data_IF_932477231615
#
_entry.id   IF_932477231615
#
_cell.length_a   1.000
_cell.length_b   1.000
_cell.length_c   1.000
_cell.angle_alpha   90.00
_cell.angle_beta   90.00
_cell.angle_gamma   90.00
#
_symmetry.space_group_name_H-M   'P 1'
#
loop_
_entity.id
_entity.type
_entity.pdbx_description
1 polymer ?
#
# COMPACT_ATOMS: atom_id res chain seq x y z
N UNK A 1 26.69 5.45 50.52
CA UNK A 1 25.23 5.78 50.20
C UNK A 1 24.99 5.92 48.45
N UNK A 2 26.02 6.63 47.84
CA UNK A 2 25.38 7.35 46.74
C UNK A 2 25.61 6.29 45.25
N UNK A 3 26.61 5.05 45.77
CA UNK A 3 27.07 4.01 44.75
C UNK A 3 25.67 3.26 44.94
N UNK A 4 25.15 2.87 45.67
CA UNK A 4 23.62 2.08 45.70
C UNK A 4 22.92 2.52 44.52
N UNK A 5 22.36 3.87 45.07
CA UNK A 5 21.18 4.89 44.08
C UNK A 5 21.55 4.52 42.43
N UNK A 6 23.28 4.96 41.84
CA UNK A 6 23.90 5.01 40.69
C UNK A 6 23.85 3.29 39.88
N UNK A 7 23.83 2.32 40.22
CA UNK A 7 23.23 0.82 40.30
C UNK A 7 22.18 0.39 39.89
N UNK A 8 21.42 1.13 40.72
CA UNK A 8 19.99 0.76 40.52
C UNK A 8 19.17 1.40 39.05
N UNK A 9 19.49 2.83 38.94
CA UNK A 9 18.90 3.07 37.42
C UNK A 9 19.77 2.77 36.45
N UNK A 10 20.84 2.37 36.49
CA UNK A 10 21.56 2.06 35.03
C UNK A 10 21.23 0.08 35.17
N UNK A 11 20.86 -0.51 36.10
CA UNK A 11 20.59 -1.60 36.04
C UNK A 11 18.77 -1.48 34.78
N UNK A 12 18.19 -0.41 35.95
CA UNK A 12 16.29 -0.65 34.99
C UNK A 12 16.95 -0.35 33.62
N UNK A 13 17.49 0.80 33.38
CA UNK A 13 17.36 1.71 32.10
C UNK A 13 18.27 0.47 31.03
N UNK A 14 18.74 -0.36 31.61
CA UNK A 14 19.57 -1.78 30.72
C UNK A 14 18.35 -2.54 30.21
N UNK A 15 17.59 -2.49 31.28
CA UNK A 15 16.70 -3.69 31.17
C UNK A 15 15.01 -3.27 29.93
N UNK A 16 15.39 -2.24 30.46
CA UNK A 16 14.20 -1.23 29.41
C UNK A 16 14.93 -1.32 27.86
N UNK A 17 16.16 -1.30 27.76
CA UNK A 17 16.28 -1.30 26.27
C UNK A 17 16.59 -2.91 25.66
N UNK A 18 16.57 -3.92 26.72
CA UNK A 18 17.22 -5.21 26.56
C UNK A 18 15.71 -5.63 25.69
N UNK A 19 14.73 -5.26 26.66
CA UNK A 19 13.42 -5.82 26.86
C UNK A 19 12.31 -5.17 25.78
N UNK A 20 12.57 -3.89 26.28
CA UNK A 20 11.54 -2.82 25.08
C UNK A 20 11.24 -3.82 23.39
N UNK A 21 12.54 -4.33 22.86
CA UNK A 21 11.88 -4.58 21.53
C UNK A 21 11.73 -5.98 21.61
N UNK A 22 11.87 -7.03 22.47
CA UNK A 22 10.86 -8.18 22.79
C UNK A 22 9.46 -7.96 23.12
N UNK A 23 9.24 -7.09 24.15
CA UNK A 23 7.75 -7.10 24.74
C UNK A 23 7.08 -6.11 23.04
N UNK A 24 7.78 -5.42 22.12
CA UNK A 24 7.21 -5.01 21.15
C UNK A 24 6.85 -5.65 20.04
N UNK A 25 7.65 -6.43 19.91
CA UNK A 25 7.53 -7.64 19.02
C UNK A 25 6.81 -8.55 19.11
N UNK A 26 6.41 -9.67 20.84
CA UNK A 26 5.42 -9.87 21.32
C UNK A 26 3.63 -9.24 21.05
N UNK A 27 3.77 -8.15 21.56
CA UNK A 27 2.67 -7.04 21.00
C UNK A 27 2.26 -7.25 19.35
N UNK A 28 3.80 -6.56 19.27
CA UNK A 28 2.96 -6.77 17.20
C UNK A 28 2.36 -7.93 17.10
N UNK A 29 3.07 -9.25 17.20
CA UNK A 29 2.62 -10.52 17.12
C UNK A 29 1.08 -10.87 17.72
N UNK A 30 1.12 -10.73 18.99
CA UNK A 30 -0.32 -10.83 19.49
C UNK A 30 -1.42 -9.55 19.18
N UNK A 31 -1.30 -8.84 18.62
CA UNK A 31 -2.30 -7.67 17.59
C UNK A 31 -2.44 -8.08 16.02
N UNK A 32 -1.71 -8.70 15.53
CA UNK A 32 -1.83 -9.08 14.17
C UNK A 32 -2.64 -10.51 14.45
N UNK A 33 -2.20 -11.25 15.13
CA UNK A 33 -3.26 -12.59 16.06
C UNK A 33 -4.65 -11.88 16.05
N UNK A 34 -4.71 -10.65 16.89
CA UNK A 34 -6.23 -10.62 16.94
C UNK A 34 -7.08 -9.67 15.78
N UNK A 35 -6.56 -9.47 14.84
CA UNK A 35 -6.62 -8.67 13.60
C UNK A 35 -7.34 -9.93 12.54
N UNK A 36 -6.39 -11.10 12.92
CA UNK A 36 -6.86 -12.26 11.93
C UNK A 36 -8.23 -12.77 12.61
N UNK A 37 -8.26 -12.95 14.04
CA UNK A 37 -9.33 -13.75 14.38
C UNK A 37 -10.47 -12.58 15.29
N UNK A 38 -10.58 -11.70 15.01
CA UNK A 38 -11.48 -10.37 15.68
C UNK A 38 -12.87 -10.84 14.82
N UNK A 39 -12.90 -11.78 13.68
CA UNK A 39 -14.42 -11.85 13.03
C UNK A 39 -15.14 -13.07 14.12
N UNK A 40 -14.15 -14.12 14.09
CA UNK A 40 -14.59 -15.52 14.90
C UNK A 40 -14.82 -15.28 16.44
N UNK A 41 -13.80 -14.06 16.86
CA UNK A 41 -14.11 -13.50 18.35
C UNK A 41 -15.29 -12.86 18.22
N UNK A 42 -15.53 -11.80 17.64
CA UNK A 42 -16.68 -11.18 17.46
C UNK A 42 -17.85 -11.61 17.32
N UNK A 43 -18.35 -12.89 17.18
CA UNK A 43 -19.78 -13.41 16.88
C UNK A 43 -19.27 -14.81 18.16
N UNK A 44 -18.35 -15.34 18.64
CA UNK A 44 -18.49 -15.55 20.24
C UNK A 44 -18.65 -14.85 20.80
N UNK A 45 -18.22 -13.63 20.85
CA UNK A 45 -18.33 -12.43 22.17
C UNK A 45 -20.34 -12.52 22.03
N UNK A 46 -20.76 -11.97 20.35
CA UNK A 46 -22.29 -11.82 20.16
C UNK A 46 -23.41 -12.78 20.78
N UNK A 47 -22.80 -14.23 20.27
CA UNK A 47 -23.46 -15.01 21.22
C UNK A 47 -23.83 -15.55 22.57
N UNK A 48 -22.32 -14.86 23.27
CA UNK A 48 -22.42 -15.23 24.46
C UNK A 48 -22.98 -13.77 25.04
N UNK A 49 -22.72 -13.17 24.79
CA UNK A 49 -23.03 -11.66 25.33
C UNK A 49 -25.17 -11.69 25.07
N UNK A 50 -25.80 -12.62 23.81
CA UNK A 50 -27.23 -12.95 23.93
C UNK A 50 -27.83 -13.71 24.99
N UNK A 51 -26.73 -14.86 24.93
CA UNK A 51 -26.91 -15.79 26.01
C UNK A 51 -26.79 -15.47 27.96
N UNK A 52 -26.22 -14.60 27.88
CA UNK A 52 -25.63 -13.99 29.00
C UNK A 52 -26.71 -13.29 29.18
N UNK A 53 -27.60 -12.00 28.40
CA UNK A 53 -28.37 -11.17 28.70
C UNK A 53 -29.81 -11.94 29.05
N UNK A 54 -30.21 -13.31 28.80
CA UNK A 54 -31.20 -14.24 28.89
C UNK A 54 -31.01 -14.62 30.47
N UNK A 55 -29.92 -15.55 30.65
CA UNK A 55 -29.63 -16.03 31.98
C UNK A 55 -29.28 -15.32 33.00
N UNK A 56 -28.67 -13.97 32.81
CA UNK A 56 -27.93 -13.54 33.81
C UNK A 56 -29.20 -11.99 33.84
N UNK A 57 -28.80 -11.56 32.75
CA UNK A 57 -29.24 -9.84 32.57
C UNK A 57 -28.84 -9.29 31.92
N UNK A 58 -29.60 -8.19 30.77
CA UNK A 58 -29.21 -7.30 29.81
C UNK A 58 -28.13 -6.33 30.32
N UNK A 59 -28.06 -6.30 31.12
CA UNK A 59 -27.41 -5.25 31.63
C UNK A 59 -26.08 -5.35 32.22
N UNK A 60 -25.85 -6.60 32.28
CA UNK A 60 -24.43 -8.03 32.27
C UNK A 60 -23.63 -8.14 31.04
N UNK A 61 -24.81 -8.14 29.93
CA UNK A 61 -24.51 -8.49 28.26
C UNK A 61 -24.11 -7.14 27.74
N UNK A 62 -24.24 -5.59 28.44
CA UNK A 62 -23.76 -5.01 27.57
C UNK A 62 -22.62 -4.56 27.19
N UNK A 63 -21.54 -5.07 27.96
CA UNK A 63 -20.30 -5.04 27.47
C UNK A 63 -19.72 -6.12 26.68
N UNK A 64 -19.65 -7.20 26.73
CA UNK A 64 -19.81 -8.15 26.13
C UNK A 64 -20.49 -7.70 24.33
N UNK A 65 -21.83 -7.40 24.54
CA UNK A 65 -22.62 -7.21 23.26
C UNK A 65 -21.65 -5.70 22.49
N UNK A 66 -21.45 -5.26 22.89
CA UNK A 66 -20.76 -4.11 22.81
C UNK A 66 -19.16 -4.32 21.96
N UNK A 67 -18.23 -5.31 22.79
CA UNK A 67 -17.05 -5.49 22.23
C UNK A 67 -17.06 -6.52 21.01
N UNK A 68 -18.45 -7.36 21.19
CA UNK A 68 -18.88 -7.73 19.96
C UNK A 68 -18.89 -7.09 18.44
N UNK A 69 -19.87 -5.93 18.70
CA UNK A 69 -19.92 -5.02 17.64
C UNK A 69 -18.82 -4.26 17.13
N UNK A 70 -17.89 -3.54 18.07
CA UNK A 70 -16.41 -3.36 17.93
C UNK A 70 -15.80 -4.29 17.02
N UNK A 71 -15.83 -5.73 17.34
CA UNK A 71 -15.36 -6.26 16.65
C UNK A 71 -15.44 -6.41 15.32
N UNK A 72 -16.65 -6.61 14.97
CA UNK A 72 -17.72 -6.95 13.67
C UNK A 72 -17.37 -5.84 13.04
N UNK A 73 -17.39 -4.71 13.11
CA UNK A 73 -17.25 -3.36 13.04
C UNK A 73 -16.24 -3.08 12.07
N UNK A 74 -15.02 -3.36 13.03
CA UNK A 74 -13.76 -3.11 12.39
C UNK A 74 -13.34 -4.08 11.59
N UNK A 75 -13.67 -5.26 11.56
CA UNK A 75 -13.35 -6.44 10.93
C UNK A 75 -14.04 -5.96 9.48
N UNK A 76 -15.45 -5.05 9.16
CA UNK A 76 -15.77 -5.31 8.20
C UNK A 76 -15.02 -4.02 7.29
N UNK A 77 -14.87 -2.55 8.29
CA UNK A 77 -13.93 -1.95 8.40
C UNK A 77 -12.57 -1.72 7.51
N UNK A 78 -12.26 -2.37 8.24
CA UNK A 78 -10.22 -2.19 8.17
C UNK A 78 -9.80 -3.56 7.33
N UNK A 79 -10.62 -4.60 6.83
CA UNK A 79 -9.84 -5.80 6.66
C UNK A 79 -8.54 -6.22 7.81
N UNK A 80 -8.13 -7.17 7.05
CA UNK A 80 -6.58 -7.32 6.54
C UNK A 80 -5.48 -6.94 6.61
N UNK A 81 -6.14 -5.20 6.38
CA UNK A 81 -4.85 -4.36 5.31
C UNK A 81 -3.85 -4.44 5.54
N UNK A 82 -3.44 -4.24 7.24
CA UNK A 82 -2.35 -3.80 7.56
C UNK A 82 -1.49 -5.22 7.50
N UNK A 83 -1.99 -6.59 7.65
CA UNK A 83 -1.70 -7.80 7.79
C UNK A 83 -0.74 -8.03 6.16
N UNK A 84 -1.61 -7.62 5.00
CA UNK A 84 -0.84 -7.44 3.95
C UNK A 84 -0.40 -6.27 3.65
N UNK A 85 0.01 -5.18 4.10
CA UNK A 85 0.80 -4.27 4.21
C UNK A 85 2.63 -4.82 4.64
N UNK A 86 2.03 -5.52 5.75
CA UNK A 86 3.36 -5.64 6.06
C UNK A 86 4.03 -6.98 5.67
N UNK A 87 3.07 -7.64 4.50
CA UNK A 87 3.39 -8.87 4.24
C UNK A 87 4.08 -8.62 2.40
N UNK A 88 3.53 -7.60 2.17
CA UNK A 88 4.13 -6.62 1.00
C UNK A 88 5.69 -6.21 1.27
N UNK A 89 5.49 -5.39 2.45
CA UNK A 89 7.06 -4.68 2.35
C UNK A 89 8.00 -6.00 2.88
N UNK A 90 7.90 -7.29 3.91
CA UNK A 90 8.80 -8.46 3.94
C UNK A 90 8.63 -9.08 2.79
N UNK A 91 8.44 -8.77 1.22
CA UNK A 91 8.25 -9.60 0.19
C UNK A 91 7.71 -10.66 0.75
N UNK A 92 6.87 -11.10 0.93
CA UNK A 92 6.04 -12.07 1.28
C UNK A 92 4.61 -12.28 -0.15
N UNK A 93 4.76 -11.99 -1.14
CA UNK A 93 3.33 -11.77 -2.09
C UNK A 93 2.89 -12.84 -2.29
N UNK A 94 2.89 -14.33 -1.64
CA UNK A 94 2.09 -14.76 -1.58
C UNK A 94 1.05 -15.14 -0.39
N UNK A 95 1.56 -14.41 0.53
CA UNK A 95 1.16 -14.62 1.95
C UNK A 95 -0.09 -12.87 1.91
N UNK A 96 0.68 -12.36 1.17
CA UNK A 96 -0.02 -11.00 0.70
C UNK A 96 -1.65 -11.08 0.13
N UNK A 97 -1.25 -11.98 -0.71
CA UNK A 97 -2.48 -12.41 -1.65
C UNK A 97 -3.40 -13.73 -0.75
N UNK A 98 -2.64 -14.35 -0.02
CA UNK A 98 -3.64 -14.96 0.70
C UNK A 98 -4.61 -14.21 1.52
N UNK A 99 -4.04 -13.21 2.25
CA UNK A 99 -4.57 -12.39 3.18
C UNK A 99 -5.83 -11.57 2.03
N UNK A 100 -5.40 -10.80 1.25
CA UNK A 100 -6.69 -10.18 0.39
C UNK A 100 -7.42 -11.23 0.21
N UNK A 101 -7.29 -12.41 -0.09
CA UNK A 101 -8.47 -13.10 -0.87
C UNK A 101 -9.23 -13.24 0.57
N UNK A 102 -9.07 -13.30 1.82
CA UNK A 102 -9.78 -13.32 3.02
C UNK A 102 -10.73 -12.22 2.90
N UNK A 103 -10.60 -11.06 2.24
CA UNK A 103 -11.72 -9.86 2.44
C UNK A 103 -12.67 -10.41 1.72
N UNK A 104 -13.84 -11.37 2.09
CA UNK A 104 -15.36 -11.83 1.40
C UNK A 104 -16.08 -10.17 0.45
N UNK A 105 -15.71 -9.32 1.26
CA UNK A 105 -17.09 -7.88 0.96
C UNK A 105 -16.14 -6.71 0.77
N UNK A 106 -15.00 -6.64 -0.19
CA UNK A 106 -14.47 -5.28 -0.19
C UNK A 106 -15.00 -4.10 -0.53
N UNK A 107 -16.35 -3.80 -0.75
CA UNK A 107 -17.32 -3.32 -0.84
C UNK A 107 -17.94 -2.16 0.56
N UNK A 108 -17.68 -3.10 1.54
CA UNK A 108 -17.85 -2.95 3.08
C UNK A 108 -16.80 -2.56 3.81
N UNK A 109 -15.42 -1.84 2.89
CA UNK A 109 -14.12 -1.36 3.32
C UNK A 109 -14.85 0.34 3.51
N UNK A 110 -14.07 0.74 4.67
CA UNK A 110 -14.42 1.90 4.74
C UNK A 110 -13.49 2.71 3.49
N UNK A 111 -14.28 3.51 3.21
CA UNK A 111 -13.85 4.13 1.39
C UNK A 111 -12.49 4.57 0.97
N UNK A 112 -11.28 5.18 2.24
CA UNK A 112 -10.24 5.29 1.92
C UNK A 112 -9.54 3.59 1.89
N UNK A 113 -9.22 2.54 2.61
CA UNK A 113 -9.39 1.80 2.74
C UNK A 113 -9.89 0.49 2.07
N UNK A 114 -10.54 1.13 1.04
CA UNK A 114 -10.99 0.45 0.32
C UNK A 114 -10.42 0.30 -1.39
N UNK A 115 -9.77 2.27 -1.39
CA UNK A 115 -9.15 2.66 -2.42
C UNK A 115 -7.94 1.92 -2.58
N UNK A 116 -7.54 1.97 -1.40
CA UNK A 116 -5.76 1.21 -1.11
C UNK A 116 -5.81 -0.55 -1.44
N UNK A 117 -6.71 -0.91 -0.90
CA UNK A 117 -7.48 -2.74 -1.26
C UNK A 117 -7.29 -3.00 -2.50
N UNK A 118 -7.81 -2.18 -3.05
CA UNK A 118 -7.90 -2.20 -4.69
C UNK A 118 -6.58 -1.79 -5.41
N UNK A 119 -5.98 -0.80 -4.67
CA UNK A 119 -4.47 -0.70 -5.35
C UNK A 119 -3.59 -1.74 -5.61
N UNK A 120 -3.52 -2.21 -3.79
CA UNK A 120 -2.79 -3.30 -4.12
C UNK A 120 -3.01 -4.48 -4.48
N UNK A 121 -4.38 -4.76 -5.17
CA UNK A 121 -4.64 -5.90 -5.81
C UNK A 121 -4.40 -5.68 -7.04
N UNK A 122 -4.19 -4.67 -7.08
CA UNK A 122 -3.63 -3.73 -9.22
C UNK A 122 -2.31 -4.12 -8.93
N UNK A 123 -1.33 -3.94 -8.28
CA UNK A 123 0.14 -4.37 -8.08
C UNK A 123 -0.08 -5.71 -7.89
N UNK A 124 -0.78 -6.27 -7.37
CA UNK A 124 -0.47 -8.10 -7.32
C UNK A 124 -0.88 -8.69 -8.82
N UNK A 125 -1.49 -8.02 -8.91
CA UNK A 125 -2.28 -8.28 -10.57
C UNK A 125 -1.28 -7.89 -11.64
N UNK A 126 -0.46 -7.35 -11.31
CA UNK A 126 0.87 -6.80 -12.24
C UNK A 126 1.71 -7.62 -11.99
N UNK A 127 2.26 -8.21 -11.19
CA UNK A 127 3.33 -9.10 -10.34
C UNK A 127 3.10 -10.36 -11.52
N UNK A 128 1.41 -10.57 -11.17
CA UNK A 128 1.01 -11.98 -12.21
C UNK A 128 0.87 -11.95 -13.55
N UNK A 129 1.68 -10.34 -14.60
CA UNK A 129 0.99 -10.16 -15.43
C UNK A 129 -0.14 -10.16 -16.32
N UNK A 130 -1.52 -10.41 -15.46
CA UNK A 130 -2.61 -9.75 -15.91
C UNK A 130 -2.91 -8.35 -15.66
N UNK A 131 -2.96 -7.66 -16.69
CA UNK A 131 -2.71 -6.37 -17.11
C UNK A 131 -4.24 -5.94 -17.41
N UNK A 132 -5.32 -6.92 -17.26
CA UNK A 132 -6.84 -6.89 -17.40
C UNK A 132 -7.48 -6.39 -16.34
N UNK A 133 -7.11 -7.81 -15.23
CA UNK A 133 -7.08 -7.75 -13.80
C UNK A 133 -6.80 -5.97 -13.68
N UNK A 134 -5.11 -6.07 -13.46
CA UNK A 134 -4.54 -4.66 -13.02
C UNK A 134 -5.32 -3.52 -13.51
N UNK A 135 -5.65 -3.13 -14.34
CA UNK A 135 -6.50 -2.11 -15.16
C UNK A 135 -7.98 -2.09 -14.14
N UNK A 136 -8.81 -3.40 -14.55
CA UNK A 136 -9.95 -2.98 -13.83
C UNK A 136 -9.98 -2.80 -12.45
N UNK A 137 -8.72 -3.23 -11.93
CA UNK A 137 -8.70 -2.91 -9.91
C UNK A 137 -8.23 -1.59 -9.88
N UNK A 138 -7.10 -1.23 -10.55
CA UNK A 138 -6.63 0.18 -9.88
C UNK A 138 -8.11 1.23 -10.88
N UNK A 139 -8.79 1.36 -11.25
CA UNK A 139 -9.79 1.89 -11.68
C UNK A 139 -11.04 2.05 -10.52
N UNK A 140 -11.12 0.81 -10.28
CA UNK A 140 -12.01 0.74 -8.78
C UNK A 140 -11.23 1.19 -7.62
N UNK A 141 -9.87 1.21 -7.46
CA UNK A 141 -9.33 2.15 -6.52
C UNK A 141 -9.50 3.49 -6.97
N UNK A 142 -9.45 4.51 -8.15
CA UNK A 142 -9.55 5.70 -8.03
C UNK A 142 -10.95 6.07 -8.15
N UNK A 143 -12.19 5.36 -8.37
CA UNK A 143 -13.54 5.15 -8.04
C UNK A 143 -14.01 5.01 -7.08
N UNK A 144 -12.95 4.56 -6.20
CA UNK A 144 -13.52 4.84 -4.11
C UNK A 144 -13.02 5.93 -3.37
N UNK A 145 -11.94 6.88 -4.34
CA UNK A 145 -11.72 8.12 -3.93
C UNK A 145 -9.77 7.80 -2.88
N UNK A 146 -9.54 8.82 -3.33
CA UNK A 146 -8.12 8.72 -2.69
C UNK A 146 -7.88 9.27 -0.75
N UNK A 147 -7.14 8.72 -0.34
CA UNK A 147 -7.07 9.73 0.91
C UNK A 147 -6.22 10.61 0.65
N UNK A 148 -5.62 10.80 -0.21
CA UNK A 148 -4.22 12.17 -0.59
C UNK A 148 -3.86 12.37 -1.79
N UNK A 149 -4.20 13.64 -2.20
CA UNK A 149 -3.51 13.80 -3.84
C UNK A 149 -2.11 12.84 -3.81
N UNK A 150 -1.20 12.86 -3.01
CA UNK A 150 -0.12 11.98 -3.75
C UNK A 150 -0.51 10.22 -4.25
N UNK A 151 -1.22 10.35 -3.25
CA UNK A 151 -1.52 8.87 -3.50
C UNK A 151 -2.34 8.68 -4.76
N UNK A 152 -3.51 9.97 -4.81
CA UNK A 152 -4.34 9.85 -6.37
C UNK A 152 -2.99 9.71 -7.52
N UNK A 153 -2.04 10.74 -6.91
CA UNK A 153 -1.09 10.74 -8.53
C UNK A 153 -0.25 9.39 -8.43
N UNK A 154 -0.07 8.40 -7.43
CA UNK A 154 0.45 7.04 -7.45
C UNK A 154 -0.29 6.29 -8.28
N UNK A 155 -2.09 6.06 -7.92
CA UNK A 155 -2.69 5.31 -9.00
C UNK A 155 -2.75 6.01 -10.48
N UNK A 156 -2.78 7.35 -10.83
CA UNK A 156 -2.85 7.50 -12.26
C UNK A 156 -1.26 7.08 -12.45
N UNK A 157 -0.20 7.16 -12.03
CA UNK A 157 0.68 6.58 -12.74
C UNK A 157 0.73 4.95 -12.55
N UNK A 158 0.32 4.00 -12.10
CA UNK A 158 0.13 3.07 -12.33
C UNK A 158 -0.33 2.95 -13.49
N UNK A 159 -2.07 3.37 -13.53
CA UNK A 159 -2.96 3.26 -14.11
C UNK A 159 -1.90 3.66 -15.89
N UNK A 160 -1.06 4.38 -15.85
CA UNK A 160 -0.40 4.81 -16.78
C UNK A 160 0.30 3.99 -17.63
N UNK A 161 1.09 3.05 -16.30
CA UNK A 161 2.15 2.07 -16.19
C UNK A 161 1.25 0.97 -16.86
N UNK A 162 0.36 0.72 -16.51
CA UNK A 162 -0.26 -0.48 -17.64
C UNK A 162 -0.94 -0.20 -18.53
N UNK A 163 -1.39 0.75 -18.83
CA UNK A 163 -2.12 1.39 -20.24
C UNK A 163 -0.78 1.32 -21.02
N UNK A 164 0.69 1.74 -21.00
CA UNK A 164 1.77 1.80 -21.58
C UNK A 164 2.32 -0.04 -21.68
N UNK A 165 2.21 -0.81 -20.95
CA UNK A 165 2.74 -2.62 -21.00
C UNK A 165 1.30 -2.53 -22.02
N UNK A 166 0.21 -2.49 -21.97
CA UNK A 166 -1.17 -3.08 -22.94
C UNK A 166 -0.84 -2.10 -24.48
N UNK A 167 0.11 -1.07 -24.74
CA UNK A 167 0.55 -0.49 -26.08
C UNK A 167 -0.84 0.59 -26.41
N UNK A 168 -1.72 1.17 -25.15
CA UNK A 168 -2.17 2.16 -25.10
C UNK A 168 -1.85 3.48 -24.71
N UNK A 169 -0.67 3.67 -25.91
CA UNK A 169 -0.15 4.97 -25.37
C UNK A 169 -0.31 6.28 -25.15
N UNK A 170 -1.75 6.66 -26.07
CA UNK A 170 -2.36 7.66 -25.39
C UNK A 170 -3.15 7.83 -24.29
N UNK A 171 -3.49 6.68 -23.88
CA UNK A 171 -3.94 6.53 -22.16
C UNK A 171 -2.90 6.60 -21.57
N UNK A 172 -1.68 5.88 -21.83
CA UNK A 172 -0.81 6.22 -20.91
C UNK A 172 0.06 7.81 -20.62
N UNK A 173 -0.18 8.36 -21.50
CA UNK A 173 0.35 9.50 -21.40
C UNK A 173 -0.56 10.47 -21.19
N UNK A 174 -1.90 10.54 -20.56
CA UNK A 174 -2.69 11.21 -19.98
C UNK A 174 -2.32 11.04 -19.00
N UNK A 175 -2.64 9.41 -18.55
CA UNK A 175 -2.80 9.36 -16.85
C UNK A 175 -1.52 9.39 -16.50
N UNK A 176 -0.13 9.27 -17.16
CA UNK A 176 1.39 10.09 -16.65
C UNK A 176 1.38 11.10 -16.86
N UNK A 177 0.82 12.23 -17.39
CA UNK A 177 1.09 13.75 -17.10
C UNK A 177 -0.11 13.83 -16.22
N UNK A 178 -0.73 13.33 -15.87
CA UNK A 178 -2.18 13.83 -14.76
C UNK A 178 -1.56 13.04 -13.19
N UNK A 179 -0.64 12.06 -13.08
CA UNK A 179 0.29 11.79 -12.28
C UNK A 179 1.14 12.39 -12.05
N UNK A 180 1.96 13.34 -12.81
CA UNK A 180 3.12 14.16 -12.27
C UNK A 180 2.42 15.42 -12.17
N UNK A 181 1.16 15.53 -12.49
CA UNK A 181 0.65 17.13 -12.33
C UNK A 181 0.26 16.92 -10.45
N UNK A 182 -0.45 16.17 -10.30
CA UNK A 182 -0.96 15.43 -8.69
C UNK A 182 0.29 15.74 -8.00
N UNK A 183 1.32 15.10 -8.35
CA UNK A 183 2.27 14.99 -7.50
C UNK A 183 2.73 13.74 -7.25
N UNK A 184 3.62 13.23 -7.08
CA UNK A 184 4.40 11.61 -6.71
C UNK A 184 5.84 11.60 -5.87
N UNK A 185 4.76 10.97 -4.69
CA UNK A 185 5.37 10.30 -3.28
C UNK A 185 7.29 11.13 -3.66
N UNK A 186 7.54 10.49 -4.22
CA UNK A 186 8.85 10.09 -4.30
C UNK A 186 9.93 10.16 -5.54
N UNK A 187 11.49 10.65 -5.60
CA UNK A 187 11.80 10.65 -7.02
C UNK A 187 11.77 9.55 -8.28
N UNK A 188 11.55 8.67 -7.55
CA UNK A 188 12.08 7.41 -8.66
C UNK A 188 10.78 7.14 -9.12
N UNK A 189 9.60 7.35 -8.68
CA UNK A 189 8.48 7.05 -9.26
C UNK A 189 8.54 8.27 -10.27
N UNK A 190 8.88 9.36 -9.71
CA UNK A 190 8.46 10.85 -10.63
C UNK A 190 9.45 10.27 -12.05
N UNK A 191 11.01 10.35 -11.64
CA UNK A 191 12.01 9.38 -12.77
C UNK A 191 11.04 8.63 -13.76
N UNK A 192 10.51 7.29 -12.87
CA UNK A 192 9.62 6.35 -13.91
C UNK A 192 8.64 6.49 -14.69
N UNK A 193 7.88 7.95 -14.55
CA UNK A 193 7.02 8.74 -15.01
C UNK A 193 7.73 9.24 -16.35
N UNK A 194 8.50 10.20 -15.73
CA UNK A 194 9.29 10.88 -17.10
C UNK A 194 9.90 9.77 -18.22
N UNK A 195 11.00 8.87 -18.28
CA UNK A 195 11.24 8.04 -18.71
C UNK A 195 10.39 7.47 -19.56
N UNK A 196 8.68 6.76 -19.04
CA UNK A 196 7.94 6.14 -19.93
C UNK A 196 7.46 7.18 -21.15
N UNK A 197 7.36 8.83 -20.74
CA UNK A 197 6.42 9.70 -21.92
C UNK A 197 7.62 10.10 -22.48
N UNK A 198 9.07 9.64 -22.22
CA UNK A 198 10.15 10.22 -23.17
C UNK A 198 9.57 8.94 -24.30
N UNK A 199 9.89 7.67 -23.56
CA UNK A 199 9.29 6.85 -25.03
C UNK A 199 8.42 6.83 -25.82
N UNK A 200 7.07 7.26 -24.61
CA UNK A 200 6.07 7.71 -25.88
C UNK A 200 6.11 8.67 -26.50
N UNK A 201 6.82 9.48 -26.59
CA UNK A 201 7.08 11.14 -26.85
C UNK A 201 8.35 10.48 -28.51
N UNK A 202 9.22 9.19 -28.06
CA UNK A 202 10.35 8.51 -29.07
C UNK A 202 9.61 8.00 -29.84
N UNK A 203 8.16 7.18 -29.49
CA UNK A 203 7.49 6.18 -30.40
C UNK A 203 6.88 7.28 -31.68
N UNK A 204 6.50 8.54 -30.64
CA UNK A 204 5.55 9.56 -32.25
C UNK A 204 6.53 10.58 -32.85
N UNK A 205 7.94 9.89 -33.26
CA UNK A 205 9.19 10.50 -33.46
C UNK A 205 8.51 12.23 -32.93
N UNK A 206 8.94 12.27 -32.14
CA UNK A 206 8.78 14.09 -30.78
C UNK A 206 9.85 14.01 -30.41
N UNK A 207 10.66 13.86 -31.22
CA UNK A 207 12.19 14.25 -30.06
C UNK A 207 12.65 15.16 -29.21
N UNK A 208 11.87 16.18 -29.77
CA UNK A 208 11.92 17.70 -28.77
C UNK A 208 11.57 16.92 -27.78
N UNK A 209 10.70 16.89 -27.37
CA UNK A 209 9.66 16.06 -25.81
C UNK A 209 10.49 15.12 -25.19
N UNK A 210 10.69 14.51 -26.22
CA UNK A 210 11.49 13.02 -25.73
C UNK A 210 12.74 13.75 -24.79
N UNK A 211 13.60 14.39 -25.61
CA UNK A 211 14.77 15.06 -24.83
C UNK A 211 14.35 15.96 -23.73
N UNK A 212 13.21 16.71 -23.57
CA UNK A 212 12.66 17.71 -22.09
C UNK A 212 12.45 16.19 -21.34
N UNK A 213 11.47 15.39 -21.33
CA UNK A 213 11.31 14.34 -20.39
C UNK A 213 12.57 13.73 -20.05
N UNK A 214 13.38 13.28 -20.90
CA UNK A 214 14.74 12.47 -20.33
C UNK A 214 15.35 13.69 -19.05
N UNK A 215 15.76 14.55 -19.36
CA UNK A 215 16.11 15.90 -19.20
C UNK A 215 15.95 16.12 -17.70
N UNK A 216 15.05 16.00 -17.67
CA UNK A 216 13.53 15.94 -16.48
C UNK A 216 13.60 14.60 -15.71
N UNK A 217 13.61 13.74 -16.22
CA UNK A 217 13.74 12.36 -15.72
C UNK A 217 15.39 12.19 -14.62
N UNK A 218 16.52 12.19 -15.29
CA UNK A 218 17.63 12.65 -14.97
C UNK A 218 18.30 13.84 -13.96
N UNK A 219 17.11 14.88 -13.88
CA UNK A 219 17.45 15.92 -13.17
C UNK A 219 16.57 15.28 -11.67
N UNK A 220 15.99 13.95 -11.56
CA UNK A 220 15.38 13.76 -10.51
C UNK A 220 16.25 12.95 -9.97
N UNK A 221 17.94 12.54 -10.05
CA UNK A 221 18.92 11.67 -9.54
C UNK A 221 18.19 10.39 -8.61
N UNK A 222 17.63 9.89 -9.36
CA UNK A 222 17.35 8.49 -8.86
C UNK A 222 18.40 7.72 -8.29
N UNK A 223 18.11 6.77 -7.54
CA UNK A 223 19.03 5.94 -6.88
C UNK A 223 18.90 4.36 -7.07
N UNK A 224 18.14 3.95 -7.68
CA UNK A 224 17.26 3.03 -7.81
C UNK A 224 18.14 1.90 -9.10
N UNK A 225 18.60 1.01 -8.99
CA UNK A 225 19.67 0.60 -10.27
C UNK A 225 18.90 0.39 -11.28
N UNK A 226 17.62 -0.21 -11.52
CA UNK A 226 16.56 -0.45 -12.72
C UNK A 226 16.33 0.96 -13.25
N UNK A 227 16.05 1.95 -12.48
CA UNK A 227 16.16 3.36 -13.22
C UNK A 227 16.97 3.79 -13.78
N UNK A 228 18.45 3.95 -13.41
CA UNK A 228 19.56 4.33 -13.78
C UNK A 228 20.07 3.48 -14.95
N UNK A 229 19.98 2.11 -15.11
CA UNK A 229 20.03 0.63 -16.07
C UNK A 229 18.88 1.95 -17.19
N UNK A 230 17.91 2.04 -17.26
CA UNK A 230 16.90 2.67 -17.99
C UNK A 230 17.08 3.91 -18.90
N UNK A 231 17.90 4.63 -17.97
CA UNK A 231 18.48 6.22 -18.33
C UNK A 231 19.77 5.81 -19.07
N UNK A 232 20.74 5.40 -18.73
CA UNK A 232 22.18 4.53 -19.38
C UNK A 232 21.52 4.01 -20.57
N UNK A 233 20.36 3.42 -20.72
CA UNK A 233 19.89 2.75 -22.16
C UNK A 233 19.59 3.82 -23.13
N UNK A 234 18.62 4.63 -22.16
CA UNK A 234 17.53 5.77 -23.38
C UNK A 234 18.80 7.15 -23.41
N UNK A 235 19.90 6.77 -22.82
CA UNK A 235 21.03 8.15 -23.33
C UNK A 235 21.21 7.63 -24.33
N UNK A 236 21.77 6.72 -25.05
CA UNK A 236 22.41 6.18 -25.92
C UNK A 236 21.24 6.25 -27.27
N UNK A 237 20.49 6.06 -26.72
CA UNK A 237 19.08 6.31 -28.41
C UNK A 237 18.84 7.80 -28.31
N UNK A 238 18.69 8.59 -27.30
CA UNK A 238 18.83 10.19 -27.00
C UNK A 238 19.69 10.78 -27.72
N UNK A 239 21.24 10.76 -27.31
CA UNK A 239 22.18 11.29 -27.86
C UNK A 239 22.25 11.16 -29.66
N UNK A 240 21.96 10.26 -30.06
CA UNK A 240 21.87 9.55 -31.54
C UNK A 240 20.73 10.65 -32.64
N UNK A 241 19.79 11.14 -31.24
CA UNK A 241 18.67 11.72 -32.36
C UNK A 241 18.45 13.00 -32.51
N UNK A 242 18.63 13.40 -33.96
CA UNK A 242 18.42 14.81 -34.75
C UNK A 242 17.85 15.71 -33.48
N UNK A 243 18.19 17.18 -33.33
CA UNK A 243 17.80 18.15 -32.35
C UNK A 243 16.38 19.13 -32.87
#
# INVERSE_FOLDING_TARGET
>A
MITKVINQSTSSHLFLFIFAPLIYIIQMKAFNLFILYRLPLGIVLLLGGVALGFTVGWWEATIPLFLAVVCLVTHFMFGPMRLVQEAVEAGNIDVAMGLMNKVAFPKLLYKPIRSVYYFMQSNLAMYNKDLDKAEATIRQSIASGSPMKEYEGMQYFQLGTISYQKNDLKTADQNLRKALKMGLPDKENTAAALLTLASIAMSRRDFKTAKDYFRRAKAQKPTTAQIISQIKEMDKYISRMPG
#
